data_IF_150720918231
#
_entry.id   IF_150720918231
#
_cell.length_a   1.000
_cell.length_b   1.000
_cell.length_c   1.000
_cell.angle_alpha   90.00
_cell.angle_beta   90.00
_cell.angle_gamma   90.00
#
_symmetry.space_group_name_H-M   'P 1'
#
loop_
_entity.id
_entity.type
_entity.pdbx_description
1 polymer ?
#
# COMPACT_ATOMS: atom_id res chain seq x y z
N UNK A 1 -6.66 -49.68 -24.26
CA UNK A 1 -5.05 -49.54 -24.20
C UNK A 1 -5.64 -47.33 -24.40
N UNK A 2 -5.46 -47.06 -25.82
CA UNK A 2 -5.57 -45.67 -25.53
C UNK A 2 -6.27 -45.17 -24.71
N UNK A 3 -7.80 -45.31 -24.26
CA UNK A 3 -8.69 -44.74 -23.00
C UNK A 3 -8.20 -44.60 -21.60
N UNK A 4 -7.05 -45.33 -21.31
CA UNK A 4 -6.59 -45.92 -20.17
C UNK A 4 -5.08 -45.00 -20.31
N UNK A 5 -4.26 -45.03 -21.64
CA UNK A 5 -3.46 -44.09 -21.50
C UNK A 5 -3.54 -42.59 -21.09
N UNK A 6 -4.74 -42.13 -21.75
CA UNK A 6 -5.50 -41.06 -21.69
C UNK A 6 -5.71 -40.69 -20.32
N UNK A 7 -6.36 -41.53 -19.73
CA UNK A 7 -6.91 -41.23 -18.27
C UNK A 7 -6.03 -40.97 -17.72
N UNK A 8 -4.90 -41.65 -17.68
CA UNK A 8 -3.37 -42.18 -16.96
C UNK A 8 -2.65 -40.53 -17.24
N UNK A 9 -2.82 -39.82 -18.49
CA UNK A 9 -2.41 -38.48 -18.74
C UNK A 9 -2.95 -37.19 -17.76
N UNK A 10 -4.07 -37.65 -17.79
CA UNK A 10 -5.27 -36.67 -17.60
C UNK A 10 -4.86 -36.76 -16.08
N UNK A 11 -4.82 -37.92 -15.36
CA UNK A 11 -4.69 -37.58 -13.75
C UNK A 11 -3.33 -37.15 -13.17
N UNK A 12 -2.06 -37.34 -14.34
CA UNK A 12 -0.71 -36.97 -13.76
C UNK A 12 -0.69 -35.33 -13.99
N UNK A 13 -1.98 -34.69 -14.81
CA UNK A 13 -1.49 -33.88 -15.26
C UNK A 13 -2.24 -32.79 -14.21
N UNK A 14 -3.67 -33.55 -13.58
CA UNK A 14 -4.38 -32.72 -12.68
C UNK A 14 -3.55 -32.89 -11.46
N UNK A 15 -2.88 -34.03 -10.36
CA UNK A 15 -1.80 -34.09 -9.81
C UNK A 15 -0.57 -33.20 -9.77
N UNK A 16 -0.26 -32.97 -11.06
CA UNK A 16 0.62 -31.48 -11.42
C UNK A 16 0.21 -30.92 -11.02
N UNK A 17 -0.92 -29.51 -11.69
CA UNK A 17 -1.36 -28.83 -11.45
C UNK A 17 -1.80 -28.68 -9.83
N UNK A 18 -2.19 -29.54 -9.13
CA UNK A 18 -2.52 -29.27 -7.77
C UNK A 18 -1.52 -29.54 -7.09
N UNK A 19 -0.32 -29.88 -7.67
CA UNK A 19 0.83 -29.64 -6.21
C UNK A 19 1.40 -28.28 -7.00
N UNK A 20 1.22 -27.49 -7.75
CA UNK A 20 1.55 -26.42 -8.25
C UNK A 20 0.96 -25.37 -7.43
N UNK A 21 -0.33 -25.56 -7.58
CA UNK A 21 -1.28 -24.75 -6.36
C UNK A 21 -1.12 -25.11 -5.47
N UNK A 22 -1.23 -26.49 -4.39
CA UNK A 22 -0.36 -26.24 -3.19
C UNK A 22 1.18 -25.32 -2.42
N UNK A 23 1.79 -26.01 -3.99
CA UNK A 23 2.94 -25.19 -3.75
C UNK A 23 3.03 -23.51 -3.61
N UNK A 24 2.44 -23.04 -4.49
CA UNK A 24 1.42 -21.69 -4.37
C UNK A 24 1.08 -21.17 -3.14
N UNK A 25 0.23 -21.84 -2.50
CA UNK A 25 -0.57 -21.72 -1.38
C UNK A 25 0.36 -21.52 0.10
N UNK A 26 1.45 -22.44 0.00
CA UNK A 26 2.46 -22.35 1.12
C UNK A 26 3.56 -21.73 0.71
N UNK A 27 3.74 -21.42 -0.30
CA UNK A 27 4.68 -19.96 -0.40
C UNK A 27 4.10 -18.63 -0.67
N UNK A 28 2.99 -18.32 -0.79
CA UNK A 28 2.56 -17.16 -1.08
C UNK A 28 2.67 -15.98 -0.11
N UNK A 29 3.52 -16.30 1.08
CA UNK A 29 3.53 -15.53 2.15
C UNK A 29 5.21 -14.47 1.65
N UNK A 30 6.24 -15.34 1.05
CA UNK A 30 7.37 -15.40 0.37
C UNK A 30 7.21 -14.96 -0.71
N UNK A 31 6.26 -14.75 -1.89
CA UNK A 31 5.86 -14.12 -3.20
C UNK A 31 4.76 -13.23 -2.95
N UNK A 32 4.23 -12.71 -1.77
CA UNK A 32 3.65 -11.53 -1.69
C UNK A 32 4.57 -10.17 -1.01
N UNK A 33 4.77 -11.04 0.47
CA UNK A 33 6.00 -9.93 1.21
C UNK A 33 7.42 -10.16 1.08
N UNK A 34 7.86 -8.62 0.63
CA UNK A 34 9.47 -8.69 0.28
C UNK A 34 9.94 -7.77 1.84
N UNK A 35 10.41 -7.99 2.73
CA UNK A 35 10.65 -7.62 3.85
C UNK A 35 12.15 -7.18 3.68
N UNK A 36 12.92 -5.90 3.49
CA UNK A 36 14.24 -5.84 3.40
C UNK A 36 14.44 -4.57 4.99
N UNK A 37 16.06 -5.08 5.12
CA UNK A 37 16.42 -4.31 6.13
C UNK A 37 16.45 -3.05 5.83
N UNK A 38 16.50 -2.15 6.92
CA UNK A 38 17.26 -0.79 7.15
C UNK A 38 18.40 -0.53 6.19
N UNK A 39 18.38 0.24 5.09
CA UNK A 39 19.51 0.24 4.61
C UNK A 39 20.57 1.40 5.19
N UNK A 40 19.86 2.48 5.35
CA UNK A 40 20.41 3.60 6.68
C UNK A 40 20.07 4.44 6.54
N UNK A 41 20.00 4.85 8.47
CA UNK A 41 19.31 5.85 9.03
C UNK A 41 19.40 7.09 8.32
N UNK A 42 18.35 7.98 8.25
CA UNK A 42 18.58 9.39 7.26
C UNK A 42 19.02 10.21 8.67
N UNK A 43 20.09 11.43 8.20
CA UNK A 43 20.59 12.39 9.28
C UNK A 43 20.12 13.94 9.23
N UNK A 44 18.65 13.80 8.20
CA UNK A 44 18.41 15.28 7.68
C UNK A 44 18.02 15.60 9.66
N UNK A 45 18.21 17.28 9.49
CA UNK A 45 18.00 17.74 11.08
C UNK A 45 16.58 17.66 11.42
N UNK A 46 15.34 17.76 10.32
CA UNK A 46 14.05 17.47 10.36
C UNK A 46 13.65 15.86 10.28
N UNK A 47 13.87 15.25 10.23
CA UNK A 47 13.80 13.60 10.62
C UNK A 47 14.10 12.93 11.71
N UNK A 48 13.28 12.64 12.42
CA UNK A 48 13.18 12.31 13.93
C UNK A 48 12.66 10.41 13.91
N UNK A 49 13.67 9.95 14.03
CA UNK A 49 13.40 8.58 14.70
C UNK A 49 12.10 8.17 15.74
N UNK A 50 11.14 7.15 15.80
CA UNK A 50 10.21 6.91 16.22
C UNK A 50 9.84 5.42 16.56
N UNK A 51 9.04 4.83 17.54
CA UNK A 51 9.21 3.78 17.85
C UNK A 51 7.33 3.68 18.52
N UNK A 52 6.77 2.62 18.10
CA UNK A 52 5.19 2.82 17.96
C UNK A 52 4.96 1.34 18.61
N UNK A 53 4.21 0.93 19.90
CA UNK A 53 3.83 -0.38 20.41
C UNK A 53 2.41 -0.56 19.95
N UNK A 54 2.61 -1.40 18.90
CA UNK A 54 1.16 -2.41 17.97
C UNK A 54 0.93 -3.72 18.60
N UNK A 55 0.07 -3.61 19.62
CA UNK A 55 -0.27 -5.20 20.28
C UNK A 55 0.98 -5.60 20.49
N UNK A 56 2.02 -6.67 20.43
CA UNK A 56 2.81 -7.45 20.47
C UNK A 56 4.25 -6.96 20.27
N UNK A 57 3.73 -6.27 19.25
CA UNK A 57 5.35 -5.63 18.21
C UNK A 57 5.72 -4.34 18.58
N UNK A 58 7.02 -4.20 18.26
CA UNK A 58 7.15 -2.58 18.06
C UNK A 58 7.61 -2.29 17.16
N UNK A 59 6.67 -1.40 16.05
CA UNK A 59 7.04 -0.76 15.03
C UNK A 59 7.99 0.20 14.83
N UNK A 60 9.01 0.66 13.99
CA UNK A 60 9.88 1.37 14.20
C UNK A 60 9.92 2.51 12.80
N UNK A 61 9.77 3.96 12.91
CA UNK A 61 9.46 4.80 12.10
C UNK A 61 10.19 6.21 11.96
N UNK A 62 9.80 7.09 11.25
CA UNK A 62 10.49 8.30 11.30
C UNK A 62 9.20 9.25 11.03
N UNK A 63 9.28 10.30 12.02
CA UNK A 63 8.67 11.51 11.72
C UNK A 63 9.99 12.91 10.96
N UNK A 64 8.60 13.47 10.23
CA UNK A 64 9.48 14.40 9.11
C UNK A 64 9.08 15.73 9.42
N UNK A 65 9.47 16.55 9.95
CA UNK A 65 9.05 18.10 10.35
C UNK A 65 8.15 18.42 11.10
N UNK A 66 8.32 17.74 12.38
CA UNK A 66 7.71 17.53 13.27
C UNK A 66 7.33 18.69 14.42
N UNK A 67 7.53 20.05 13.65
CA UNK A 67 7.45 21.58 14.45
C UNK A 67 6.56 21.59 13.30
N UNK A 68 6.01 21.36 12.35
CA UNK A 68 5.36 21.56 10.81
C UNK A 68 4.04 22.49 11.61
N UNK A 69 2.85 23.72 11.21
CA UNK A 69 1.64 23.94 11.54
C UNK A 69 0.07 23.12 10.51
N UNK A 70 1.34 22.41 9.23
CA UNK A 70 0.64 21.77 8.35
C UNK A 70 -0.07 20.34 8.69
N UNK A 71 -0.89 20.18 8.24
CA UNK A 71 -1.39 18.73 8.15
C UNK A 71 -0.55 17.83 8.73
N UNK A 72 -1.18 16.68 9.09
CA UNK A 72 -0.44 15.49 9.76
C UNK A 72 -0.64 14.56 8.32
N UNK A 73 -0.02 14.24 7.73
CA UNK A 73 0.48 12.96 6.95
C UNK A 73 0.91 11.72 6.81
N UNK A 74 0.05 10.62 7.07
CA UNK A 74 0.78 9.39 6.85
C UNK A 74 0.96 8.65 5.89
N UNK A 75 2.19 7.89 5.31
CA UNK A 75 2.67 7.60 4.31
C UNK A 75 2.57 5.74 4.43
N UNK A 76 2.12 5.08 3.79
CA UNK A 76 2.32 3.69 3.56
C UNK A 76 2.71 3.54 2.50
N UNK A 77 3.66 2.60 2.81
CA UNK A 77 4.95 1.99 1.43
C UNK A 77 4.56 1.60 0.26
N UNK A 78 5.21 1.16 -0.25
CA UNK A 78 4.80 -0.39 -1.62
C UNK A 78 5.44 -1.01 -0.73
N UNK A 79 4.77 -2.32 -1.57
CA UNK A 79 5.61 -4.16 -1.13
C UNK A 79 7.39 -3.75 -1.16
N UNK A 80 7.94 -4.34 -0.29
CA UNK A 80 9.22 -4.17 -0.13
C UNK A 80 9.80 -2.83 -0.28
N UNK A 81 9.30 -2.14 -0.05
CA UNK A 81 9.95 -0.20 0.29
C UNK A 81 9.99 -0.04 1.94
N UNK A 82 11.39 -0.28 2.04
CA UNK A 82 11.97 0.69 3.58
C UNK A 82 11.89 1.78 3.42
N UNK A 83 11.23 2.31 3.93
CA UNK A 83 10.93 3.83 4.09
C UNK A 83 12.06 4.88 4.95
N UNK A 84 12.81 4.39 5.59
CA UNK A 84 14.09 5.10 5.13
C UNK A 84 14.49 5.58 4.11
N UNK A 85 14.58 5.16 3.11
CA UNK A 85 15.45 5.75 2.01
C UNK A 85 14.57 6.83 1.58
N UNK A 86 13.05 6.60 1.45
CA UNK A 86 11.85 7.29 1.52
C UNK A 86 11.68 9.28 2.20
N UNK A 87 12.29 8.84 3.21
CA UNK A 87 12.22 10.03 4.40
C UNK A 87 12.50 11.58 3.76
N UNK A 88 13.73 11.32 3.14
CA UNK A 88 14.14 12.58 2.67
C UNK A 88 13.16 13.29 1.43
N UNK A 89 12.47 12.57 0.63
CA UNK A 89 11.54 13.06 -0.02
C UNK A 89 10.01 14.16 0.31
N UNK A 90 9.81 13.79 1.66
CA UNK A 90 8.52 14.13 2.71
C UNK A 90 9.31 15.66 3.85
N UNK A 91 10.51 16.05 3.47
CA UNK A 91 11.23 17.20 4.21
C UNK A 91 10.79 18.63 2.98
N UNK A 92 10.72 18.53 2.03
CA UNK A 92 9.59 19.44 1.53
C UNK A 92 8.53 19.52 1.52
N UNK A 93 7.63 18.79 1.71
CA UNK A 93 6.32 18.98 2.31
C UNK A 93 5.70 19.68 3.47
N UNK A 94 5.08 20.95 3.35
CA UNK A 94 4.02 21.36 3.92
C UNK A 94 3.45 20.93 5.19
N UNK A 95 3.75 19.72 6.13
CA UNK A 95 2.91 18.86 6.70
C UNK A 95 4.02 18.05 7.63
N UNK A 96 3.48 17.79 9.04
CA UNK A 96 3.98 16.26 9.67
C UNK A 96 3.77 15.52 9.09
N UNK A 97 5.05 14.66 8.58
CA UNK A 97 4.74 12.92 7.41
C UNK A 97 5.42 12.55 8.69
N UNK A 98 4.52 11.20 9.07
CA UNK A 98 4.96 9.75 9.60
C UNK A 98 4.67 8.66 8.82
N UNK A 99 5.82 8.35 8.90
CA UNK A 99 5.98 6.87 8.24
C UNK A 99 6.69 5.64 9.03
N UNK A 100 6.06 4.90 9.31
CA UNK A 100 6.17 3.26 10.15
C UNK A 100 6.52 2.23 8.89
N UNK A 101 7.74 1.21 9.06
CA UNK A 101 7.87 0.09 8.58
C UNK A 101 6.71 -1.09 9.23
N UNK A 102 6.40 -1.20 7.92
CA UNK A 102 5.51 -2.44 8.37
C UNK A 102 5.92 -3.56 9.58
N UNK A 103 5.43 -3.72 9.73
CA UNK A 103 5.76 -5.37 10.49
C UNK A 103 6.17 -6.35 10.24
N UNK A 104 7.84 -6.90 10.85
CA UNK A 104 8.64 -7.33 9.91
C UNK A 104 9.23 -6.60 8.67
N UNK A 105 9.45 -5.50 8.69
CA UNK A 105 9.98 -4.45 7.53
C UNK A 105 11.03 -3.93 8.24
N UNK A 106 12.33 -3.71 8.00
CA UNK A 106 13.66 -2.82 8.27
C UNK A 106 13.39 -3.39 10.07
N UNK A 107 13.46 -2.56 11.09
CA UNK A 107 13.34 -3.03 12.35
C UNK A 107 12.31 -3.04 13.23
N UNK A 108 11.24 -2.97 12.16
CA UNK A 108 10.10 -3.38 13.25
C UNK A 108 9.66 -4.77 13.38
N UNK A 109 9.57 -5.05 14.63
CA UNK A 109 9.31 -6.75 14.59
C UNK A 109 8.14 -7.37 14.55
N UNK A 110 7.67 -8.56 14.69
CA UNK A 110 6.71 -9.13 14.11
C UNK A 110 6.64 -9.93 12.54
N UNK A 111 5.68 -10.29 12.06
CA UNK A 111 5.63 -10.81 10.75
C UNK A 111 4.58 -10.32 10.12
N UNK A 112 4.86 -9.75 8.75
CA UNK A 112 3.68 -9.15 7.85
C UNK A 112 2.73 -10.52 7.46
N UNK A 113 1.67 -9.64 7.68
CA UNK A 113 -0.01 -10.15 7.71
C UNK A 113 -0.76 -8.81 7.58
N UNK A 114 -1.73 -9.68 6.28
CA UNK A 114 -2.91 -8.65 5.93
C UNK A 114 -3.75 -7.72 7.75
N UNK A 115 -4.23 -8.56 8.94
CA UNK A 115 -5.09 -8.10 9.66
C UNK A 115 -3.92 -7.31 10.40
N UNK A 116 -2.51 -7.71 10.61
CA UNK A 116 -1.45 -6.96 11.10
C UNK A 116 -1.34 -5.49 10.67
N UNK A 117 -1.07 -5.29 9.40
CA UNK A 117 -0.86 -4.41 8.93
C UNK A 117 -1.82 -3.34 8.62
N UNK A 118 -3.11 -3.96 9.05
CA UNK A 118 -4.07 -2.80 8.90
C UNK A 118 -4.39 -2.30 10.42
N UNK A 119 -4.27 -3.15 11.36
CA UNK A 119 -4.35 -2.59 13.07
C UNK A 119 -3.04 -1.62 13.37
N UNK A 120 -2.12 -2.13 12.70
CA UNK A 120 -0.76 -1.65 12.55
C UNK A 120 -1.32 0.10 12.09
N UNK A 121 -1.60 0.06 10.74
CA UNK A 121 -1.90 1.13 9.77
C UNK A 121 -3.27 2.69 11.39
N UNK A 122 -3.79 1.53 11.61
CA UNK A 122 -4.59 2.17 12.76
C UNK A 122 -4.16 2.90 13.96
N UNK A 123 -3.43 1.72 14.23
CA UNK A 123 -2.52 2.55 15.40
C UNK A 123 -1.45 3.65 15.06
N UNK A 124 -1.04 3.43 13.66
CA UNK A 124 -0.34 4.72 13.40
C UNK A 124 -0.88 5.92 13.27
N UNK A 125 -2.13 5.92 12.56
CA UNK A 125 -2.98 7.27 12.77
C UNK A 125 -3.05 7.56 14.07
N UNK A 126 -3.46 6.91 15.24
CA UNK A 126 -3.98 6.99 16.12
C UNK A 126 -2.66 7.61 17.14
N UNK A 127 -1.11 7.22 16.54
CA UNK A 127 -0.34 7.81 17.22
C UNK A 127 -0.23 9.33 16.40
N UNK A 128 -0.52 9.85 15.43
CA UNK A 128 -0.29 10.25 14.63
C UNK A 128 -1.08 11.73 15.01
N UNK A 129 -2.34 11.50 15.32
CA UNK A 129 -3.16 12.54 16.38
C UNK A 129 -2.83 12.77 17.62
N UNK A 130 -2.73 11.63 18.09
CA UNK A 130 -2.21 11.98 19.75
C UNK A 130 -0.98 12.74 20.12
N UNK A 131 0.05 12.45 19.23
CA UNK A 131 1.29 13.24 19.47
C UNK A 131 1.55 14.53 18.41
N UNK A 132 0.81 15.12 17.95
CA UNK A 132 1.05 16.35 17.10
C UNK A 132 -0.58 17.16 16.71
N UNK A 133 -1.82 16.39 17.48
CA UNK A 133 -2.73 17.14 17.38
C UNK A 133 -3.78 16.60 16.33
N UNK A 134 -5.44 16.25 17.09
CA UNK A 134 -6.51 15.99 16.32
C UNK A 134 -7.31 17.15 16.04
N UNK A 135 -7.09 18.28 15.78
CA UNK A 135 -7.53 19.19 15.34
C UNK A 135 -6.92 19.54 13.95
N UNK A 136 -5.85 19.07 13.87
CA UNK A 136 -4.72 18.97 12.25
C UNK A 136 -5.64 18.03 11.09
N UNK A 137 -5.96 18.61 10.29
CA UNK A 137 -6.22 18.32 8.68
C UNK A 137 -5.43 16.38 8.66
N UNK A 138 -6.19 15.65 8.52
CA UNK A 138 -5.20 14.27 8.31
C UNK A 138 -5.07 13.89 7.06
N UNK A 139 -3.82 13.60 6.53
CA UNK A 139 -3.87 12.47 4.95
C UNK A 139 -3.46 11.84 5.25
N UNK A 140 -4.00 10.92 4.47
CA UNK A 140 -3.60 9.31 4.40
C UNK A 140 -3.05 8.92 3.25
N UNK A 141 -1.70 8.92 2.96
CA UNK A 141 -0.91 8.44 1.39
C UNK A 141 -0.54 6.78 1.63
N UNK A 142 -0.86 6.44 0.30
CA UNK A 142 -1.04 4.81 0.11
C UNK A 142 -0.11 4.48 -1.40
N UNK A 143 0.99 3.85 -1.16
CA UNK A 143 1.77 3.49 -2.68
C UNK A 143 1.24 2.06 -2.64
N UNK A 144 1.11 1.57 -4.04
CA UNK A 144 0.70 -0.13 -4.76
C UNK A 144 0.36 -0.71 -3.32
N UNK A 145 0.66 -1.71 -2.47
CA UNK A 145 0.15 -2.35 -1.30
C UNK A 145 -0.25 -1.21 -0.34
N UNK A 146 0.87 0.01 -0.11
CA UNK A 146 0.10 0.80 1.08
C UNK A 146 -0.81 1.26 0.62
N UNK A 147 -1.52 1.64 -0.65
CA UNK A 147 -2.47 1.79 -0.99
C UNK A 147 -3.92 1.28 -0.42
N UNK A 148 -3.97 -0.04 -0.84
CA UNK A 148 -5.33 -1.03 -0.06
C UNK A 148 -5.02 -0.56 1.46
N UNK A 149 -3.81 -0.58 1.73
CA UNK A 149 -3.55 -0.36 3.96
C UNK A 149 -4.46 1.18 3.87
N UNK A 150 -4.01 2.14 2.88
CA UNK A 150 -4.37 3.47 3.31
C UNK A 150 -6.41 3.64 2.68
N UNK A 151 -6.85 3.13 2.35
CA UNK A 151 -8.28 2.45 1.73
C UNK A 151 -8.88 2.15 2.67
N UNK A 152 -8.41 1.16 3.32
CA UNK A 152 -8.62 0.29 4.99
C UNK A 152 -8.48 1.49 5.99
N UNK A 153 -7.48 1.86 6.06
CA UNK A 153 -7.44 3.07 6.95
C UNK A 153 -8.17 3.94 7.05
N UNK A 154 -8.61 4.69 5.55
CA UNK A 154 -9.41 5.57 5.54
C UNK A 154 -11.37 5.76 5.70
N UNK A 155 -11.16 3.83 5.90
CA UNK A 155 -12.72 3.47 6.26
C UNK A 155 -12.87 3.82 7.37
N UNK A 156 -11.61 3.21 8.50
CA UNK A 156 -11.60 2.68 9.94
C UNK A 156 -11.74 4.38 10.50
N UNK A 157 -10.87 5.19 9.94
CA UNK A 157 -10.16 6.64 10.77
C UNK A 157 -10.82 7.82 10.15
N UNK A 158 -11.61 7.57 8.58
CA UNK A 158 -11.97 9.17 8.20
C UNK A 158 -11.34 10.22 8.21
N UNK A 159 -9.77 10.35 7.55
CA UNK A 159 -9.18 11.15 6.79
C UNK A 159 -9.88 12.37 6.13
N UNK A 160 -9.47 13.63 6.14
CA UNK A 160 -9.94 14.41 5.50
C UNK A 160 -9.35 14.57 3.78
N UNK A 161 -8.24 13.73 3.55
CA UNK A 161 -7.93 13.82 2.72
C UNK A 161 -7.64 12.57 2.14
N UNK A 162 -7.47 11.54 1.04
CA UNK A 162 -6.70 10.57 0.63
C UNK A 162 -5.63 11.42 -0.48
N UNK A 163 -4.44 10.10 -0.56
CA UNK A 163 -3.44 10.19 -1.95
C UNK A 163 -3.13 8.60 -2.08
N UNK A 164 -3.60 8.05 -2.90
CA UNK A 164 -3.23 6.93 -3.69
C UNK A 164 -2.57 6.79 -5.06
N UNK A 165 -1.67 6.15 -5.13
CA UNK A 165 -0.56 6.16 -5.88
C UNK A 165 -0.25 4.52 -6.44
N UNK A 166 -0.82 4.11 -7.57
CA UNK A 166 -1.21 2.56 -8.64
C UNK A 166 -2.00 1.96 -7.60
N UNK A 167 -3.41 2.60 -7.09
CA UNK A 167 -4.04 1.64 -6.25
C UNK A 167 -4.74 0.74 -7.39
N UNK A 168 -4.95 -0.23 -6.65
CA UNK A 168 -5.72 -1.39 -7.43
C UNK A 168 -7.05 -2.15 -6.40
N UNK A 169 -8.02 -2.94 -6.22
CA UNK A 169 -9.11 -3.45 -5.60
C UNK A 169 -8.87 -4.31 -4.48
N UNK A 170 -7.78 -5.58 -5.08
CA UNK A 170 -7.21 -6.75 -4.28
C UNK A 170 -5.99 -7.25 -4.52
N UNK A 171 -5.45 -8.27 -4.05
CA UNK A 171 -4.67 -8.73 -4.53
C UNK A 171 -5.14 -9.96 -5.61
N UNK A 172 -6.17 -10.45 -4.90
CA UNK A 172 -6.63 -11.10 -5.85
C UNK A 172 -7.27 -11.04 -7.38
N UNK A 173 -7.28 -9.81 -7.45
CA UNK A 173 -7.38 -9.14 -8.78
C UNK A 173 -6.06 -8.91 -9.50
N UNK A 174 -4.87 -8.32 -9.28
CA UNK A 174 -3.64 -8.53 -9.28
C UNK A 174 -2.85 -9.60 -9.88
N UNK A 175 -3.42 -10.39 -9.34
CA UNK A 175 -2.98 -12.53 -8.96
C UNK A 175 -3.35 -12.90 -10.02
N UNK A 176 -5.15 -12.55 -10.77
CA UNK A 176 -5.60 -12.74 -12.07
C UNK A 176 -4.90 -12.45 -12.92
N UNK A 177 -4.54 -11.68 -12.99
CA UNK A 177 -3.89 -10.88 -14.49
C UNK A 177 -2.74 -11.59 -14.18
N UNK A 178 -2.56 -12.24 -13.65
CA UNK A 178 -0.91 -12.41 -13.43
C UNK A 178 -0.72 -13.87 -13.88
N UNK A 179 -1.57 -14.40 -13.25
CA UNK A 179 -1.98 -16.36 -13.05
C UNK A 179 -2.95 -16.19 -13.50
N UNK A 180 -2.92 -15.98 -14.87
CA UNK A 180 -4.33 -16.61 -16.17
C UNK A 180 -4.49 -18.00 -16.34
N UNK A 181 -3.84 -18.59 -15.91
CA UNK A 181 -3.73 -20.43 -16.21
C UNK A 181 -4.40 -21.39 -15.17
N UNK A 182 -4.81 -19.83 -13.83
CA UNK A 182 -5.53 -20.18 -12.66
C UNK A 182 -6.79 -19.77 -12.69
N UNK A 183 -7.89 -20.56 -12.12
CA UNK A 183 -9.27 -19.92 -12.49
C UNK A 183 -9.41 -19.02 -11.09
N UNK A 184 -9.75 -17.59 -11.43
CA UNK A 184 -9.62 -16.74 -10.64
C UNK A 184 -10.56 -16.77 -9.07
N UNK A 185 -11.86 -17.64 -9.28
CA UNK A 185 -12.18 -18.39 -7.82
C UNK A 185 -11.20 -19.31 -7.60
N UNK A 186 -10.26 -20.28 -8.05
CA UNK A 186 -9.34 -20.65 -7.18
C UNK A 186 -8.49 -19.52 -6.36
N UNK A 187 -8.02 -19.10 -6.95
CA UNK A 187 -6.82 -17.92 -6.73
C UNK A 187 -7.72 -16.94 -5.61
N UNK A 188 -8.68 -16.64 -5.38
CA UNK A 188 -9.81 -15.86 -4.28
C UNK A 188 -9.44 -16.79 -2.99
N UNK A 189 -9.97 -18.49 -3.05
CA UNK A 189 -10.36 -19.28 -2.44
C UNK A 189 -8.76 -19.56 -1.53
N UNK A 190 -7.49 -19.88 -2.45
CA UNK A 190 -6.37 -19.92 -1.81
C UNK A 190 -5.81 -18.80 -0.95
N UNK A 191 -6.25 -17.57 -1.34
CA UNK A 191 -5.27 -16.44 -1.00
C UNK A 191 -5.82 -16.46 0.54
N UNK A 192 -4.62 -16.22 1.70
CA UNK A 192 -4.74 -15.94 3.00
C UNK A 192 -4.95 -14.07 3.54
N UNK A 193 -4.43 -13.75 2.57
CA UNK A 193 -4.08 -11.91 2.13
C UNK A 193 -4.53 -11.21 0.82
N UNK A 194 -6.20 -11.57 0.90
CA UNK A 194 -6.67 -11.00 -0.66
C UNK A 194 -6.39 -9.18 -0.36
N UNK A 195 -5.89 -8.80 0.87
CA UNK A 195 -6.27 -7.00 0.60
C UNK A 195 -6.98 -6.87 -0.59
N UNK A 196 -8.18 -7.30 0.09
CA UNK A 196 -9.67 -6.67 -0.93
C UNK A 196 -10.00 -5.58 -0.29
N UNK A 197 -10.17 -4.28 -0.54
CA UNK A 197 -10.95 -2.79 0.06
C UNK A 197 -12.08 -2.89 -0.87
N UNK A 198 -12.65 -3.59 -1.96
CA UNK A 198 -13.71 -3.35 -3.00
C UNK A 198 -14.95 -2.82 -2.34
N UNK A 199 -15.42 -2.64 -1.09
CA UNK A 199 -16.63 -2.26 -0.79
C UNK A 199 -16.12 -1.07 0.10
N UNK A 200 -14.73 -0.51 0.17
CA UNK A 200 -14.22 0.82 0.88
C UNK A 200 -13.92 1.91 -0.09
N UNK A 201 -13.63 1.33 -1.21
CA UNK A 201 -13.57 2.31 -2.00
C UNK A 201 -14.32 3.48 -2.35
N UNK A 202 -15.59 3.42 -2.27
CA UNK A 202 -17.11 3.87 -2.46
C UNK A 202 -16.85 4.82 -1.11
N UNK A 203 -16.34 4.27 0.23
CA UNK A 203 -16.15 5.77 1.08
C UNK A 203 -15.22 6.37 1.63
N UNK A 204 -14.20 6.27 0.42
CA UNK A 204 -13.19 7.47 0.35
C UNK A 204 -13.54 9.29 0.17
N UNK A 205 -12.94 9.79 1.32
CA UNK A 205 -13.18 11.25 1.36
C UNK A 205 -13.40 11.82 -0.22
N UNK A 206 -13.88 12.73 -0.41
CA UNK A 206 -14.30 13.60 -1.81
C UNK A 206 -13.27 13.82 -2.46
N UNK A 207 -11.97 14.77 -1.41
CA UNK A 207 -10.92 15.14 -1.32
C UNK A 207 -9.90 13.40 -1.51
N UNK A 208 -9.96 13.34 -2.99
CA UNK A 208 -8.94 11.97 -3.43
C UNK A 208 -8.36 12.65 -4.02
N UNK A 209 -6.72 12.27 -4.21
CA UNK A 209 -5.97 12.15 -5.28
C UNK A 209 -5.08 10.80 -5.67
N UNK A 210 -5.70 10.32 -7.16
CA UNK A 210 -4.91 9.54 -8.00
C UNK A 210 -3.74 9.58 -8.48
N UNK A 211 -2.80 8.77 -8.20
CA UNK A 211 -1.09 9.08 -9.22
C UNK A 211 -1.32 7.94 -10.02
N UNK A 212 -1.58 7.70 -10.81
CA UNK A 212 -1.61 6.75 -12.40
C UNK A 212 -0.07 6.83 -12.95
N UNK A 213 0.48 5.67 -12.56
CA UNK A 213 1.49 5.41 -14.11
C UNK A 213 1.09 4.71 -15.08
N UNK A 214 1.61 4.91 -16.54
CA UNK A 214 0.88 4.92 -17.48
C UNK A 214 1.47 3.54 -18.12
N UNK A 215 2.81 3.63 -17.96
CA UNK A 215 3.72 1.97 -18.43
C UNK A 215 3.40 1.12 -17.24
N UNK A 216 2.58 0.91 -15.79
CA UNK A 216 2.65 0.03 -15.24
C UNK A 216 3.04 -1.42 -15.21
N UNK A 217 4.06 -2.08 -15.24
CA UNK A 217 3.44 -3.32 -15.74
C UNK A 217 3.30 -4.45 -14.26
N UNK A 218 3.08 -3.95 -13.17
CA UNK A 218 2.82 -4.32 -11.82
C UNK A 218 1.52 -4.47 -11.50
N UNK A 219 1.00 -2.97 -11.19
CA UNK A 219 -0.15 -2.93 -11.29
C UNK A 219 -0.97 -2.46 -12.71
N UNK A 220 -1.39 -3.15 -13.82
CA UNK A 220 -1.52 -2.61 -14.74
C UNK A 220 -2.59 -1.61 -14.41
N UNK A 221 -2.54 -0.51 -15.55
CA UNK A 221 -3.34 0.68 -15.43
C UNK A 221 -4.80 0.80 -15.78
N UNK A 222 -4.89 -0.59 -15.95
CA UNK A 222 -6.53 -0.68 -16.16
C UNK A 222 -6.89 -1.19 -14.92
N UNK A 223 -6.53 -1.28 -13.68
CA UNK A 223 -6.83 -1.76 -12.37
C UNK A 223 -6.87 -0.94 -11.60
N UNK A 224 -5.71 0.44 -12.03
CA UNK A 224 -6.20 1.69 -11.47
C UNK A 224 -7.56 2.28 -11.85
N UNK A 225 -7.98 2.07 -13.36
CA UNK A 225 -8.89 2.76 -14.08
C UNK A 225 -10.54 1.86 -13.17
N UNK A 226 -10.06 0.96 -13.11
CA UNK A 226 -11.39 0.23 -12.50
C UNK A 226 -11.55 0.29 -10.99
N UNK A 227 -10.71 0.62 -10.13
CA UNK A 227 -10.41 1.24 -9.09
C UNK A 227 -11.29 2.94 -9.07
N UNK A 228 -11.14 3.82 -10.12
CA UNK A 228 -11.43 4.85 -10.07
C UNK A 228 -12.95 5.02 -10.24
N UNK A 229 -12.95 3.81 -11.11
CA UNK A 229 -14.44 3.98 -11.57
C UNK A 229 -15.85 3.20 -10.15
N UNK A 230 -14.74 3.21 -8.96
CA UNK A 230 -15.99 2.56 -7.69
C UNK A 230 -16.14 3.67 -6.89
N UNK A 231 -15.53 4.98 -7.10
CA UNK A 231 -15.08 6.11 -6.34
C UNK A 231 -16.97 6.62 -6.50
N UNK A 232 -17.47 7.19 -5.80
CA UNK A 232 -18.47 7.75 -5.59
C UNK A 232 -18.70 9.58 -5.87
N UNK A 233 -17.27 9.85 -5.40
CA UNK A 233 -16.55 11.23 -5.83
C UNK A 233 -15.75 10.95 -6.86
N UNK A 234 -15.59 12.24 -8.37
CA UNK A 234 -14.41 11.72 -8.60
C UNK A 234 -13.02 12.30 -8.50
N UNK A 235 -12.16 11.92 -8.31
CA UNK A 235 -10.54 12.08 -7.74
C UNK A 235 -10.13 13.14 -8.26
N UNK A 236 -9.25 13.40 -8.11
CA UNK A 236 -8.03 14.46 -9.06
C UNK A 236 -6.95 13.31 -9.32
N UNK A 237 -6.89 13.58 -10.91
CA UNK A 237 -5.95 11.96 -11.39
C UNK A 237 -4.61 13.05 -11.96
N UNK A 238 -3.49 12.54 -11.14
CA UNK A 238 -2.26 12.94 -11.56
C UNK A 238 -1.48 11.72 -12.44
N UNK A 239 -1.06 12.01 -13.84
CA UNK A 239 -0.58 10.30 -14.17
C UNK A 239 0.83 10.87 -14.65
N UNK A 240 1.55 10.41 -14.74
CA UNK A 240 3.03 9.91 -15.38
C UNK A 240 3.60 9.41 -16.19
N UNK A 241 3.77 9.15 -17.32
CA UNK A 241 5.17 8.09 -18.41
C UNK A 241 5.93 7.26 -17.35
N UNK A 242 5.93 6.27 -17.23
CA UNK A 242 6.65 5.40 -15.80
C UNK A 242 6.26 4.49 -15.76
N UNK A 243 7.05 3.71 -14.83
CA UNK A 243 7.00 2.17 -14.82
C UNK A 243 6.52 2.24 -12.86
N UNK A 244 6.04 0.80 -12.60
CA UNK A 244 5.66 1.08 -11.25
C UNK A 244 6.75 1.63 -10.01
N UNK A 245 7.88 1.17 -10.06
CA UNK A 245 8.89 1.93 -9.00
C UNK A 245 9.51 3.22 -9.03
N UNK A 246 8.78 4.01 -10.36
CA UNK A 246 9.25 5.38 -10.37
C UNK A 246 9.72 5.75 -9.00
N UNK A 247 10.81 6.76 -8.89
CA UNK A 247 10.74 7.13 -7.49
C UNK A 247 10.13 8.25 -7.39
N UNK A 248 9.82 8.74 -5.71
CA UNK A 248 8.69 9.41 -5.56
C UNK A 248 8.84 10.47 -5.80
N UNK A 249 10.59 10.75 -6.11
CA UNK A 249 10.99 12.66 -6.37
C UNK A 249 10.77 12.83 -7.92
N UNK A 250 10.10 11.72 -8.53
CA UNK A 250 9.89 11.79 -9.98
C UNK A 250 9.13 13.41 -10.08
N UNK A 251 9.40 14.30 -10.81
CA UNK A 251 8.50 15.52 -10.64
C UNK A 251 6.69 15.53 -11.27
N UNK A 252 6.47 14.42 -11.93
CA UNK A 252 4.88 14.27 -12.34
C UNK A 252 4.38 13.38 -11.12
N UNK A 253 5.00 12.97 -10.59
CA UNK A 253 4.41 12.30 -8.70
C UNK A 253 4.74 13.09 -8.25
N UNK A 254 5.29 14.04 -7.99
CA UNK A 254 6.08 14.64 -6.35
C UNK A 254 5.19 16.38 -6.43
N UNK A 255 5.37 16.71 -7.77
CA UNK A 255 4.42 18.34 -7.47
C UNK A 255 3.04 18.26 -7.66
N UNK A 256 2.12 16.87 -8.00
CA UNK A 256 1.04 17.01 -7.92
C UNK A 256 0.54 17.15 -6.43
N UNK A 257 1.45 16.04 -5.71
CA UNK A 257 1.29 15.59 -4.33
C UNK A 257 1.69 16.70 -3.62
N UNK A 258 2.64 17.49 -3.94
CA UNK A 258 2.85 18.46 -3.39
C UNK A 258 1.58 19.81 -2.81
N UNK A 259 1.72 19.83 -3.96
CA UNK A 259 -0.26 20.90 -4.44
C UNK A 259 -1.21 20.46 -3.70
N UNK A 260 -1.23 19.04 -3.96
CA UNK A 260 -2.37 18.67 -2.90
C UNK A 260 -2.48 18.69 -1.87
N UNK A 261 -1.46 18.55 -1.01
CA UNK A 261 -0.81 18.57 0.59
C UNK A 261 -1.06 19.94 0.84
N UNK A 262 -0.31 20.96 -0.08
CA UNK A 262 -0.46 22.15 0.41
C UNK A 262 -1.93 23.30 0.41
N UNK A 263 -2.55 22.63 -0.62
CA UNK A 263 -4.20 22.82 -0.66
C UNK A 263 -4.91 22.24 0.57
N UNK A 264 -4.68 21.54 1.20
CA UNK A 264 -5.43 21.35 2.53
C UNK A 264 -5.19 21.84 3.46
N UNK A 265 -3.83 22.66 3.89
CA UNK A 265 -4.46 23.62 5.28
C UNK A 265 -5.33 25.18 5.06
N UNK A 266 -6.12 25.60 3.62
CA UNK A 266 -6.84 26.19 3.71
C UNK A 266 -8.39 25.91 3.92
N UNK A 267 -8.55 25.18 4.95
CA UNK A 267 -10.01 24.71 5.07
C UNK A 267 -10.53 24.69 6.34
#
# INVERSE_FOLDING_TARGET
MLRMTLLTIIGALALFYIGVCGLLYFMQERLMFFPSPVAAYPTHPSIGTVSLDSGEFRLKGWVINQDSQGPLLVYFGGNGEELSQSTPHFVSLPATSILFNYRGYGDSEGKPSQIGMFADAEAVVDFAQAAYGHDRPLLVFGRSLGSVIAVHTAAEKHPDAVILMSPFRSVADVATVRYRWIPASTIRWMLRHPFDVTKAIGELPSRTLIIRADEDRVIPPRETDLFIDRLNTPPDIARYLGQHNEPLAHPDIWRPLQAFVKNTQGH
#
